data_IF_727249204203
#
_entry.id   IF_727249204203
#
_cell.length_a   1.000
_cell.length_b   1.000
_cell.length_c   1.000
_cell.angle_alpha   90.00
_cell.angle_beta   90.00
_cell.angle_gamma   90.00
#
_symmetry.space_group_name_H-M   'P 1'
#
loop_
_entity.id
_entity.type
_entity.pdbx_description
1 polymer ?
#
# COMPACT_ATOMS: atom_id res chain seq x y z
N UNK A 1 5.34 11.87 7.69
CA UNK A 1 5.56 11.23 6.75
C UNK A 1 6.01 11.20 5.40
N UNK A 2 6.84 10.40 5.51
CA UNK A 2 7.25 9.80 4.05
C UNK A 2 6.33 8.78 3.42
N UNK A 3 5.80 9.07 1.93
CA UNK A 3 5.36 8.62 1.03
C UNK A 3 6.44 8.12 -0.29
N UNK A 4 6.66 7.06 -0.43
CA UNK A 4 7.54 6.41 -1.99
C UNK A 4 6.77 5.85 -2.44
N UNK A 5 6.96 5.43 -3.71
CA UNK A 5 6.73 5.02 -4.95
C UNK A 5 7.72 3.87 -5.24
N UNK A 6 7.69 2.56 -5.54
CA UNK A 6 8.27 1.58 -5.64
C UNK A 6 7.89 0.68 -6.76
N UNK A 7 8.36 0.36 -7.94
CA UNK A 7 8.43 -0.11 -9.18
C UNK A 7 9.80 -1.49 -9.31
N UNK A 8 9.15 -2.76 -9.70
CA UNK A 8 9.88 -3.67 -9.65
C UNK A 8 9.63 -4.82 -11.06
N UNK A 9 10.25 -5.92 -10.66
CA UNK A 9 9.51 -6.53 -11.88
C UNK A 9 9.10 -8.15 -10.96
N UNK A 10 9.29 -7.85 -9.67
CA UNK A 10 8.68 -8.47 -8.93
C UNK A 10 7.95 -7.82 -7.47
N UNK A 11 6.77 -8.33 -7.12
CA UNK A 11 6.47 -8.00 -5.03
C UNK A 11 7.57 -7.84 -4.47
N UNK A 12 8.51 -9.11 -4.94
CA UNK A 12 9.58 -9.04 -3.69
C UNK A 12 10.65 -8.12 -3.69
N UNK A 13 11.05 -7.86 -5.24
CA UNK A 13 12.31 -6.77 -5.21
C UNK A 13 11.56 -5.53 -4.63
N UNK A 14 10.18 -5.22 -5.09
CA UNK A 14 9.68 -3.82 -4.37
C UNK A 14 9.97 -3.88 -2.53
N UNK A 15 9.36 -5.41 -2.41
CA UNK A 15 9.37 -5.01 -0.85
C UNK A 15 10.63 -5.15 -0.08
N UNK A 16 11.84 -5.86 -0.92
CA UNK A 16 13.38 -5.51 -0.01
C UNK A 16 13.39 -4.44 -0.51
N UNK A 17 13.08 -3.49 -1.64
CA UNK A 17 13.75 -1.49 -1.58
C UNK A 17 13.12 -1.19 -0.92
N UNK A 18 11.65 -1.34 -0.70
CA UNK A 18 10.54 -0.95 0.49
C UNK A 18 11.51 -0.62 1.90
N UNK A 19 11.69 -2.18 2.43
CA UNK A 19 12.53 -2.27 3.79
C UNK A 19 13.80 -1.34 4.00
N UNK A 20 14.51 -1.74 2.94
CA UNK A 20 15.51 -1.02 2.76
C UNK A 20 15.79 0.95 3.16
N UNK A 21 14.67 0.89 2.35
CA UNK A 21 14.33 2.32 2.25
C UNK A 21 13.76 3.33 3.26
N UNK A 22 12.65 2.35 3.59
CA UNK A 22 11.34 3.28 4.72
C UNK A 22 11.71 2.52 5.95
N UNK A 23 11.93 1.00 6.21
CA UNK A 23 12.32 0.22 6.97
C UNK A 23 11.16 -0.55 7.14
N UNK A 24 11.30 -1.43 8.25
CA UNK A 24 10.27 -2.56 8.72
C UNK A 24 8.93 -2.02 8.98
N UNK A 25 9.27 -1.01 9.65
CA UNK A 25 7.46 -0.22 9.97
C UNK A 25 6.70 0.24 8.71
N UNK A 26 7.52 0.27 7.69
CA UNK A 26 6.66 0.65 6.37
C UNK A 26 5.41 0.34 6.25
N UNK A 27 4.07 1.17 6.18
CA UNK A 27 3.06 0.87 5.51
C UNK A 27 2.67 0.74 3.32
N UNK A 28 2.24 -0.37 3.59
CA UNK A 28 1.81 -0.74 2.04
C UNK A 28 0.17 0.46 2.13
N UNK A 29 0.28 1.31 1.06
CA UNK A 29 -1.02 1.98 0.74
C UNK A 29 -1.84 1.38 -0.47
N UNK A 30 -0.83 0.93 -1.33
CA UNK A 30 -1.41 0.67 -2.49
C UNK A 30 -0.43 -0.52 -3.35
N UNK A 31 -1.57 -1.45 -3.95
CA UNK A 31 -0.24 -2.43 -4.87
C UNK A 31 -0.83 -2.72 -6.08
N UNK A 32 -0.19 -1.96 -6.94
CA UNK A 32 -0.25 -2.11 -8.81
C UNK A 32 0.08 -3.03 -9.55
N UNK A 33 -0.33 -4.31 -9.82
CA UNK A 33 0.15 -4.76 -11.09
C UNK A 33 0.12 -4.15 -12.36
N UNK A 34 1.19 -4.32 -13.22
CA UNK A 34 1.68 -3.45 -14.34
C UNK A 34 2.16 -4.22 -15.25
N UNK A 35 1.92 -3.89 -17.24
CA UNK A 35 2.42 -4.72 -17.80
C UNK A 35 2.92 -3.88 -18.71
N UNK A 36 4.76 -3.93 -18.48
CA UNK A 36 5.03 -2.65 -19.15
C UNK A 36 5.83 -3.13 -20.62
N UNK A 37 5.55 -2.85 -21.44
CA UNK A 37 6.25 -2.73 -22.90
C UNK A 37 4.91 -4.23 -23.52
N UNK A 38 5.24 -4.17 -24.82
CA UNK A 38 5.08 -4.77 -25.97
C UNK A 38 4.16 -4.11 -26.63
N UNK A 39 4.40 -4.07 -27.96
CA UNK A 39 3.76 -3.77 -29.67
C UNK A 39 2.33 -4.83 -29.35
N UNK A 40 1.25 -4.05 -29.62
CA UNK A 40 0.10 -4.86 -30.14
C UNK A 40 -0.43 -6.20 -29.01
N UNK A 41 0.34 -6.33 -28.20
CA UNK A 41 -0.08 -7.43 -26.80
C UNK A 41 0.97 -8.33 -26.50
N UNK A 42 2.32 -8.38 -27.72
CA UNK A 42 3.28 -9.27 -27.53
C UNK A 42 4.62 -8.89 -26.87
N UNK A 43 4.75 -9.53 -25.66
CA UNK A 43 6.13 -9.31 -25.44
C UNK A 43 5.60 -8.54 -24.05
N UNK A 44 5.31 -7.97 -23.61
CA UNK A 44 4.71 -7.19 -22.24
C UNK A 44 5.35 -7.89 -21.29
N UNK A 45 5.97 -7.27 -20.21
CA UNK A 45 6.56 -7.97 -19.06
C UNK A 45 5.88 -7.56 -17.85
N UNK A 46 5.59 -8.54 -16.96
CA UNK A 46 4.54 -8.19 -15.90
C UNK A 46 5.73 -6.99 -14.85
N UNK A 47 5.44 -6.38 -14.22
CA UNK A 47 5.93 -5.62 -13.37
C UNK A 47 4.70 -5.13 -12.11
N UNK A 48 5.61 -4.85 -10.83
CA UNK A 48 4.95 -4.14 -9.40
C UNK A 48 5.00 -2.82 -9.34
N UNK A 49 4.04 -1.85 -8.80
CA UNK A 49 4.04 -0.75 -8.60
C UNK A 49 3.47 -0.63 -7.33
N UNK A 50 4.17 -0.14 -5.96
CA UNK A 50 3.58 -0.17 -4.36
C UNK A 50 3.89 0.80 -4.21
N UNK A 51 2.94 1.89 -3.67
CA UNK A 51 2.92 2.89 -3.04
C UNK A 51 2.98 2.51 -1.80
N UNK A 52 4.17 2.80 -0.67
CA UNK A 52 4.36 2.19 0.79
C UNK A 52 4.69 3.81 1.34
N UNK A 53 3.97 4.43 2.93
CA UNK A 53 5.04 4.99 3.50
C UNK A 53 5.01 4.73 4.91
N UNK A 54 6.05 5.95 5.61
CA UNK A 54 6.65 5.54 6.78
C UNK A 54 6.48 7.12 7.85
N UNK A 55 5.74 6.70 9.18
CA UNK A 55 5.77 7.79 10.15
C UNK A 55 3.69 7.72 10.04
N UNK A 56 3.08 6.85 9.94
CA UNK A 56 1.61 6.71 9.42
C UNK A 56 0.89 6.58 11.01
N UNK A 57 0.74 7.00 11.08
CA UNK A 57 -0.44 6.73 12.94
C UNK A 57 -1.75 6.09 12.28
N UNK A 58 -1.68 4.83 12.56
CA UNK A 58 -3.05 4.45 12.12
C UNK A 58 -4.00 5.05 12.79
N UNK A 59 -4.67 5.66 12.74
CA UNK A 59 -6.45 6.16 13.72
C UNK A 59 -6.98 5.04 13.74
N UNK A 60 -6.84 4.41 15.13
CA UNK A 60 -7.50 3.46 15.20
C UNK A 60 -8.64 4.23 15.21
N UNK A 61 -10.03 3.07 15.29
CA UNK A 61 -11.37 2.83 15.21
C UNK A 61 -11.59 4.14 15.79
N UNK A 62 -12.32 4.97 15.47
CA UNK A 62 -13.23 5.65 15.95
C UNK A 62 -14.62 5.26 16.82
N UNK A 63 -14.37 4.74 17.74
CA UNK A 63 -15.88 4.19 18.13
C UNK A 63 -16.71 4.76 17.78
N UNK A 64 -17.80 4.15 17.27
CA UNK A 64 -18.78 3.88 17.11
C UNK A 64 -19.99 3.77 18.72
N UNK A 65 -19.40 5.12 19.73
CA UNK A 65 -19.83 5.41 20.80
C UNK A 65 -20.76 6.59 20.14
N UNK A 66 -22.07 6.51 19.35
CA UNK A 66 -22.73 7.16 19.02
C UNK A 66 -24.01 6.58 19.16
N UNK A 67 -24.32 6.78 20.29
CA UNK A 67 -25.50 5.91 21.19
C UNK A 67 -27.03 5.68 20.38
N UNK A 68 -27.81 4.51 20.99
CA UNK A 68 -29.10 4.30 20.46
C UNK A 68 -29.62 3.20 21.45
N UNK A 69 -30.39 3.73 22.77
CA UNK A 69 -30.56 2.40 23.50
C UNK A 69 -30.93 2.90 24.78
N UNK A 70 -31.07 4.04 25.66
CA UNK A 70 -31.97 4.75 26.05
C UNK A 70 -33.35 4.30 25.78
N UNK A 71 -34.09 3.15 26.59
CA UNK A 71 -35.21 3.01 26.84
C UNK A 71 -35.83 3.61 27.91
N UNK A 72 -36.79 4.81 27.40
CA UNK A 72 -37.76 5.13 28.63
C UNK A 72 -38.62 4.27 29.53
N UNK A 73 -38.84 3.77 30.63
CA UNK A 73 -40.18 3.66 31.33
C UNK A 73 -40.43 2.63 30.88
#
# INVERSE_FOLDING_TARGET
MKIKEFEGATLRECLTRIREDLGPEAVILETQKLRKGGVMGLGGRDAVRIIAATGIVLAGEERSQSGAGRVPA
#
